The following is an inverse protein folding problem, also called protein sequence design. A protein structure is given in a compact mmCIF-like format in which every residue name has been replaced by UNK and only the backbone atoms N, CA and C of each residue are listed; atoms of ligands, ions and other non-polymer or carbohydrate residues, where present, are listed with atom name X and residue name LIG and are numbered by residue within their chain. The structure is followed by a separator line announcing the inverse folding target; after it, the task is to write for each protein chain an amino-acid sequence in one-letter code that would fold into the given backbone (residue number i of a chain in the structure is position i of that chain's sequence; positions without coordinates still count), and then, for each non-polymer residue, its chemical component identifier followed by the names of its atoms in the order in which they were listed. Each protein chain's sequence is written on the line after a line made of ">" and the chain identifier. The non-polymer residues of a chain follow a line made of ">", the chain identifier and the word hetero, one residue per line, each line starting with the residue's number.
data_IF_090653375118
#
_entry.id   IF_090653375118
#
_cell.length_a   1.000
_cell.length_b   1.000
_cell.length_c   1.000
_cell.angle_alpha   90.00
_cell.angle_beta   90.00
_cell.angle_gamma   90.00
#
_symmetry.space_group_name_H-M   'P 1'
#
loop_
_entity.id
_entity.type
_entity.pdbx_description
1 polymer ?
#
# COMPACT_ATOMS: atom_id res chain seq x y z
N UNK A 1 9.90 -2.61 -1.27
CA UNK A 1 8.91 -1.31 -1.62
C UNK A 1 9.11 -0.12 -3.04
N UNK A 2 8.37 -0.56 -3.46
CA UNK A 2 8.69 0.46 -5.03
C UNK A 2 8.89 1.72 -4.15
N UNK A 3 10.02 2.53 -4.78
CA UNK A 3 10.10 4.17 -4.77
C UNK A 3 10.22 5.11 -6.26
N UNK A 4 9.09 6.08 -6.11
CA UNK A 4 9.65 6.93 -7.02
C UNK A 4 10.98 7.06 -7.29
N UNK A 5 11.80 7.04 -8.46
CA UNK A 5 13.08 7.76 -8.01
C UNK A 5 13.63 8.99 -8.10
N UNK A 6 14.27 9.61 -7.20
CA UNK A 6 14.12 11.35 -6.78
C UNK A 6 15.37 11.81 -6.49
N UNK A 7 15.84 12.88 -6.98
CA UNK A 7 17.33 12.93 -6.25
C UNK A 7 16.94 14.26 -4.97
N UNK A 8 17.58 13.66 -4.09
CA UNK A 8 17.36 14.32 -2.40
C UNK A 8 19.23 14.73 -1.86
N UNK A 9 19.19 15.71 -2.14
CA UNK A 9 20.12 16.27 -1.36
C UNK A 9 21.50 15.75 -2.41
N UNK A 10 21.25 15.35 -3.78
CA UNK A 10 22.28 15.08 -4.90
C UNK A 10 22.56 13.32 -4.58
N UNK A 11 21.67 12.99 -3.81
CA UNK A 11 21.58 11.02 -4.29
C UNK A 11 20.60 10.30 -4.61
N UNK A 12 20.24 9.78 -4.88
CA UNK A 12 18.93 8.85 -5.04
C UNK A 12 18.20 8.45 -3.95
N UNK A 13 16.82 9.06 -3.73
CA UNK A 13 15.48 8.47 -2.47
C UNK A 13 16.00 7.16 -2.59
N UNK A 14 15.84 6.39 -3.10
CA UNK A 14 16.00 4.30 -3.30
C UNK A 14 17.46 4.43 -2.23
N UNK A 15 18.25 4.91 -2.62
CA UNK A 15 19.91 4.82 -2.17
C UNK A 15 19.91 5.19 -0.90
N UNK A 16 19.84 6.60 -0.46
CA UNK A 16 19.12 6.89 1.00
C UNK A 16 18.05 5.98 1.87
N UNK A 17 17.10 5.95 1.51
CA UNK A 17 16.78 4.76 2.33
C UNK A 17 16.95 3.15 2.49
N UNK A 18 17.43 2.62 1.33
CA UNK A 18 18.58 1.66 1.93
C UNK A 18 19.68 1.97 2.44
N UNK A 19 20.46 2.52 2.61
CA UNK A 19 22.06 3.15 3.44
C UNK A 19 21.24 3.46 5.12
N UNK A 20 20.03 4.36 5.02
CA UNK A 20 20.19 5.33 5.96
C UNK A 20 18.93 4.85 6.87
N UNK A 21 18.04 3.95 6.59
CA UNK A 21 16.88 3.12 7.04
C UNK A 21 15.65 4.17 6.89
N UNK A 22 15.50 5.40 5.88
CA UNK A 22 15.17 6.28 6.47
C UNK A 22 14.30 7.47 5.16
N UNK A 23 13.14 6.83 4.97
CA UNK A 23 12.70 8.16 4.37
C UNK A 23 12.85 9.83 4.24
N UNK A 24 13.57 10.41 4.32
CA UNK A 24 14.04 11.66 4.51
C UNK A 24 12.71 12.85 3.71
N UNK A 25 12.57 12.49 3.13
CA UNK A 25 11.74 13.40 2.02
C UNK A 25 10.53 13.51 2.65
N UNK A 26 9.58 12.16 3.12
CA UNK A 26 8.33 11.47 3.23
C UNK A 26 7.83 11.21 4.33
N UNK A 27 8.93 10.82 5.29
CA UNK A 27 8.85 10.56 6.36
C UNK A 27 10.04 10.76 7.22
N UNK A 28 10.60 11.43 7.31
CA UNK A 28 11.71 12.47 8.12
C UNK A 28 11.87 12.14 9.77
N UNK A 29 12.70 11.34 10.57
CA UNK A 29 13.26 11.54 11.67
C UNK A 29 12.73 10.25 12.02
N UNK A 30 12.13 9.17 10.73
CA UNK A 30 11.90 7.37 11.62
C UNK A 30 12.10 6.90 10.74
N UNK A 31 13.15 5.87 11.49
CA UNK A 31 14.01 4.83 10.89
C UNK A 31 12.50 3.82 11.09
N UNK A 32 13.19 3.10 9.22
CA UNK A 32 12.42 2.05 8.92
C UNK A 32 12.92 0.92 9.26
N UNK A 33 12.48 -0.47 9.47
CA UNK A 33 12.90 -1.27 9.49
C UNK A 33 14.19 -1.90 8.95
N UNK A 34 15.08 -2.63 8.97
CA UNK A 34 16.17 -3.73 8.25
C UNK A 34 15.98 -4.39 6.98
N UNK A 35 14.57 -4.68 7.48
CA UNK A 35 13.81 -5.57 6.13
C UNK A 35 13.36 -4.83 5.52
N UNK A 36 13.02 -3.22 5.26
CA UNK A 36 12.66 -2.69 3.77
C UNK A 36 13.92 -2.46 3.16
N UNK A 37 13.21 -2.74 2.29
CA UNK A 37 14.12 -2.61 0.81
C UNK A 37 13.37 -1.32 0.25
N UNK A 38 13.92 -0.13 -0.35
CA UNK A 38 13.37 0.63 -1.63
C UNK A 38 13.81 0.20 -2.99
N UNK A 39 12.62 0.30 -3.85
CA UNK A 39 13.33 -0.64 -5.22
C UNK A 39 12.70 0.78 -6.52
N UNK A 40 13.40 1.16 -7.29
CA UNK A 40 12.66 2.32 -7.95
C UNK A 40 12.16 1.27 -9.39
N UNK A 41 12.27 0.08 -9.51
CA UNK A 41 11.63 -0.41 -10.53
C UNK A 41 10.16 -1.54 -9.86
N UNK A 42 9.59 -0.95 -10.61
CA UNK A 42 8.17 -1.23 -10.25
C UNK A 42 7.50 -2.98 -10.25
N UNK A 43 7.91 -3.24 -11.51
CA UNK A 43 7.59 -4.75 -12.21
C UNK A 43 8.81 -5.27 -10.49
N UNK A 44 10.04 -5.11 -10.73
CA UNK A 44 10.95 -5.95 -9.78
C UNK A 44 10.61 -6.23 -8.26
N UNK A 45 10.10 -4.96 -7.89
CA UNK A 45 9.68 -4.49 -6.42
C UNK A 45 8.14 -5.40 -6.33
N UNK A 46 7.67 -6.49 -7.02
CA UNK A 46 6.08 -7.07 -7.17
C UNK A 46 5.96 -8.02 -7.79
N UNK A 47 6.95 -8.52 -8.51
CA UNK A 47 6.74 -9.58 -9.24
C UNK A 47 6.64 -10.97 -8.33
N UNK A 48 7.02 -10.90 -7.53
CA UNK A 48 7.36 -12.43 -6.63
C UNK A 48 6.80 -12.24 -5.56
N UNK A 49 5.46 -10.90 -5.27
CA UNK A 49 4.96 -10.74 -4.24
C UNK A 49 3.84 -11.42 -4.02
N UNK A 50 2.99 -12.05 -2.68
CA UNK A 50 1.84 -12.69 -2.19
C UNK A 50 1.27 -11.76 -2.27
N UNK A 51 1.16 -10.45 -1.24
CA UNK A 51 0.50 -9.69 -1.06
C UNK A 51 1.19 -8.44 -1.12
N UNK A 52 0.14 -7.51 -1.27
CA UNK A 52 0.28 -6.26 -2.70
C UNK A 52 -0.36 -5.50 -2.08
N UNK A 53 0.09 -4.22 -1.06
CA UNK A 53 -0.03 -3.49 -0.42
C UNK A 53 -0.63 -1.69 -1.35
N UNK A 54 -1.30 -1.44 -1.79
CA UNK A 54 -1.31 -0.35 -2.71
C UNK A 54 -1.36 1.21 -1.46
N UNK A 55 -0.03 1.49 -1.36
CA UNK A 55 0.10 2.94 -0.30
C UNK A 55 0.22 4.17 -1.73
N UNK A 56 -0.15 4.91 -2.52
CA UNK A 56 -0.24 5.65 -3.39
C UNK A 56 -0.97 6.52 -3.64
N UNK A 57 -1.00 7.83 -3.91
CA UNK A 57 -2.23 8.72 -4.20
C UNK A 57 -2.73 8.35 -5.30
N UNK A 58 -4.01 8.22 -5.31
CA UNK A 58 -5.22 7.70 -6.22
C UNK A 58 -4.69 7.87 -7.67
N UNK A 59 -4.63 9.15 -7.95
CA UNK A 59 -4.13 9.66 -9.68
C UNK A 59 -2.86 8.71 -10.17
N UNK A 60 -2.28 7.73 -9.39
CA UNK A 60 -1.45 7.24 -9.93
C UNK A 60 -1.20 5.32 -10.14
N UNK A 61 -2.59 5.04 -9.48
CA UNK A 61 -3.12 4.07 -9.26
C UNK A 61 -3.10 2.75 -10.75
N UNK A 62 -4.03 4.00 -11.68
CA UNK A 62 -4.05 3.68 -13.04
C UNK A 62 -2.66 3.24 -13.91
N UNK A 63 -2.25 3.84 -13.58
CA UNK A 63 -0.61 4.04 -14.37
C UNK A 63 0.76 2.87 -13.64
N UNK A 64 0.40 2.94 -12.54
CA UNK A 64 0.75 1.00 -11.44
C UNK A 64 0.23 0.03 -11.99
N UNK A 65 -0.99 0.35 -12.18
CA UNK A 65 -1.86 -0.91 -12.70
C UNK A 65 -1.29 -1.90 -14.37
N UNK A 66 -1.61 -0.56 -14.54
CA UNK A 66 -1.26 -1.32 -16.50
C UNK A 66 0.47 -1.52 -16.04
N UNK A 67 1.01 -1.03 -16.01
CA UNK A 67 2.86 -1.54 -15.26
C UNK A 67 2.91 -2.48 -15.25
N UNK A 68 1.95 -3.32 -13.95
CA UNK A 68 1.89 -4.19 -13.34
C UNK A 68 1.17 -5.63 -14.17
N UNK A 69 -0.10 -5.25 -14.77
CA UNK A 69 -0.53 -6.17 -15.81
C UNK A 69 -0.24 -7.13 -16.54
N UNK A 70 -0.13 -7.95 -16.07
CA UNK A 70 0.52 -9.09 -16.67
C UNK A 70 1.96 -10.03 -16.04
N UNK A 71 2.14 -9.29 -15.01
CA UNK A 71 3.47 -9.52 -14.70
C UNK A 71 4.14 -10.24 -13.01
N UNK A 72 2.73 -9.61 -12.23
CA UNK A 72 2.66 -10.11 -10.94
C UNK A 72 2.18 -11.48 -11.29
N UNK A 73 2.13 -11.93 -9.46
CA UNK A 73 1.32 -13.63 -9.27
C UNK A 73 0.18 -13.26 -9.53
N UNK A 74 -0.56 -14.25 -10.37
CA UNK A 74 -2.37 -14.30 -10.54
C UNK A 74 -2.84 -14.79 -9.21
N UNK A 75 -2.48 -15.59 -8.08
CA UNK A 75 -2.66 -15.62 -6.62
C UNK A 75 -2.48 -14.82 -5.97
N UNK A 76 -1.62 -13.70 -6.07
CA UNK A 76 -1.52 -12.57 -5.10
C UNK A 76 -2.67 -11.75 -4.22
N UNK A 77 -2.78 -11.76 -3.48
CA UNK A 77 -3.98 -10.95 -2.92
C UNK A 77 -3.37 -9.11 -2.30
N UNK A 78 -4.49 -8.23 -3.05
CA UNK A 78 -3.92 -6.82 -2.58
C UNK A 78 -4.72 -6.10 -1.13
N UNK A 79 -3.79 -5.31 -0.72
CA UNK A 79 -5.12 -4.76 0.16
C UNK A 79 -4.53 -2.97 -0.12
N UNK A 80 -5.98 -2.25 -0.52
CA UNK A 80 -5.58 -0.81 -0.88
C UNK A 80 -6.18 -0.01 0.60
N UNK A 81 -4.60 0.91 0.75
CA UNK A 81 -4.85 1.81 1.68
C UNK A 81 -5.28 3.63 1.56
N UNK A 82 -5.66 3.62 -0.02
CA UNK A 82 -6.04 4.86 -0.69
C UNK A 82 -7.39 5.38 -0.42
N UNK A 83 -7.82 6.80 0.11
CA UNK A 83 -8.81 7.16 0.51
C UNK A 83 -8.66 7.65 -0.89
N UNK A 84 -10.75 7.97 -1.24
CA UNK A 84 -11.04 8.61 -2.31
C UNK A 84 -11.59 7.30 -3.46
N UNK A 85 -11.98 8.10 -4.54
CA UNK A 85 -12.09 7.27 -6.03
C UNK A 85 -11.40 7.82 -7.13
N UNK A 86 -11.94 6.79 -8.03
CA UNK A 86 -12.02 7.19 -9.70
C UNK A 86 -12.89 7.82 -10.03
N UNK A 87 -13.07 8.85 -10.70
CA UNK A 87 -14.08 9.56 -11.35
C UNK A 87 -14.45 9.11 -12.98
N UNK A 88 -15.48 8.34 -13.62
CA UNK A 88 -15.21 7.55 -14.69
C UNK A 88 -15.94 8.98 -15.65
N UNK A 89 -15.75 8.62 -16.82
CA UNK A 89 -16.13 9.48 -17.81
C UNK A 89 -17.63 9.71 -17.56
N UNK A 90 -18.43 9.28 -17.56
CA UNK A 90 -19.93 9.21 -17.23
C UNK A 90 -20.32 9.94 -16.18
N UNK A 91 -19.42 10.37 -15.15
CA UNK A 91 -19.87 11.37 -13.83
C UNK A 91 -20.01 10.34 -12.70
N UNK A 92 -19.87 8.98 -13.05
CA UNK A 92 -19.67 7.61 -12.14
C UNK A 92 -18.76 7.55 -10.96
N UNK A 93 -18.89 6.89 -10.19
CA UNK A 93 -17.72 6.74 -9.31
C UNK A 93 -16.79 5.42 -9.12
N UNK A 94 -15.91 4.97 -8.96
CA UNK A 94 -15.54 3.64 -8.93
C UNK A 94 -14.51 3.96 -8.00
N UNK A 95 -15.04 2.77 -7.23
CA UNK A 95 -14.28 2.28 -5.73
C UNK A 95 -12.22 2.21 -6.81
N UNK A 96 -11.28 2.61 -6.28
CA UNK A 96 -10.04 2.48 -5.97
C UNK A 96 -10.10 0.91 -5.77
N UNK A 97 -10.62 0.01 -5.13
CA UNK A 97 -10.42 -0.95 -5.08
C UNK A 97 -10.74 -1.98 -6.17
N UNK A 98 -11.74 -1.29 -6.58
CA UNK A 98 -12.69 -1.65 -8.28
C UNK A 98 -11.39 -1.94 -9.26
N UNK A 99 -10.62 -0.55 -9.21
CA UNK A 99 -9.68 0.03 -10.61
C UNK A 99 -8.95 -1.36 -10.14
N UNK A 100 -8.56 -1.61 -9.37
CA UNK A 100 -7.31 -2.48 -8.81
C UNK A 100 -7.57 -3.86 -9.48
N UNK A 101 -8.76 -4.28 -8.73
CA UNK A 101 -9.24 -5.69 -8.89
C UNK A 101 -9.63 -5.63 -10.78
N UNK A 102 -9.94 -4.65 -11.24
CA UNK A 102 -10.68 -5.13 -12.58
C UNK A 102 -9.30 -5.06 -13.46
N UNK A 103 -7.91 -4.47 -13.06
CA UNK A 103 -6.53 -3.71 -13.74
C UNK A 103 -6.19 -5.17 -13.80
N UNK A 104 -6.09 -6.10 -12.83
CA UNK A 104 -5.12 -7.00 -11.90
C UNK A 104 -5.73 -8.17 -11.95
N UNK A 105 -7.11 -8.05 -11.78
CA UNK A 105 -7.53 -9.71 -12.02
C UNK A 105 -7.08 -10.68 -10.45
N UNK A 106 -7.12 -9.98 -9.46
CA UNK A 106 -6.67 -10.14 -7.92
C UNK A 106 -7.50 -9.60 -6.83
N UNK A 107 -8.00 -10.26 -5.71
CA UNK A 107 -8.85 -10.01 -4.66
C UNK A 107 -8.19 -8.72 -4.20
N UNK A 108 -8.87 -7.79 -3.52
CA UNK A 108 -8.24 -6.59 -3.72
C UNK A 108 -9.26 -6.24 -1.72
N UNK A 109 -8.49 -6.44 -1.15
CA UNK A 109 -9.24 -5.87 0.27
C UNK A 109 -8.71 -4.28 0.25
N UNK A 110 -9.28 -3.85 1.45
CA UNK A 110 -9.28 -2.56 1.67
C UNK A 110 -8.70 -1.92 3.11
N UNK A 111 -7.97 -1.11 3.41
CA UNK A 111 -7.73 -1.20 5.01
C UNK A 111 -8.15 0.48 5.10
N UNK A 112 -9.28 1.01 5.54
CA UNK A 112 -9.82 2.29 6.38
C UNK A 112 -9.85 2.62 7.50
N UNK A 113 -9.34 3.95 7.63
CA UNK A 113 -9.37 4.10 9.31
C UNK A 113 -9.10 5.65 9.58
N UNK A 114 -9.13 6.56 10.36
CA UNK A 114 -8.55 7.93 11.24
C UNK A 114 -7.45 7.98 11.27
N UNK A 115 -6.57 7.04 10.23
CA UNK A 115 -4.98 7.00 10.90
C UNK A 115 -4.16 8.04 10.35
N UNK A 116 -3.78 9.36 10.71
CA UNK A 116 -2.31 9.98 10.08
C UNK A 116 -1.37 9.46 10.56
N UNK A 117 -0.41 8.86 9.28
CA UNK A 117 1.10 8.33 8.67
C UNK A 117 1.91 8.55 9.84
N UNK A 118 2.30 10.38 10.19
CA UNK A 118 2.95 11.31 11.41
C UNK A 118 2.61 10.15 12.66
N UNK A 119 1.07 10.10 13.29
CA UNK A 119 0.21 9.42 14.23
C UNK A 119 1.66 8.22 14.22
N UNK A 120 0.73 7.47 13.40
CA UNK A 120 1.05 5.98 13.56
C UNK A 120 2.63 5.45 13.96
N UNK A 121 3.42 6.50 12.99
CA UNK A 121 4.83 6.42 12.96
C UNK A 121 5.45 7.28 14.43
N UNK A 122 4.47 7.66 15.29
CA UNK A 122 4.86 8.26 17.02
C UNK A 122 4.30 7.23 17.86
N UNK A 123 4.15 6.03 17.24
CA UNK A 123 3.13 4.84 18.12
C UNK A 123 2.16 5.67 18.84
N UNK A 124 1.45 6.41 18.38
CA UNK A 124 0.41 6.57 19.20
C UNK A 124 -0.82 5.56 18.88
N UNK A 125 -1.66 5.62 19.92
CA UNK A 125 -2.66 4.28 19.31
C UNK A 125 -3.80 5.07 18.43
N UNK A 126 -4.48 4.15 17.38
CA UNK A 126 -5.42 4.31 16.16
C UNK A 126 -6.39 2.99 16.23
N UNK A 127 -6.97 3.47 15.70
CA UNK A 127 -7.69 1.92 14.95
C UNK A 127 -8.55 1.72 13.58
N UNK A 128 -8.62 1.00 12.66
CA UNK A 128 -8.65 0.99 11.45
C UNK A 128 -9.63 -0.58 11.49
N UNK A 129 -10.16 -0.12 10.41
CA UNK A 129 -10.94 -1.53 10.04
C UNK A 129 -10.56 -1.95 8.60
N UNK A 130 -10.76 -3.34 8.36
CA UNK A 130 -9.92 -4.20 7.16
C UNK A 130 -11.57 -4.15 6.22
N UNK A 131 -11.94 -4.21 5.36
CA UNK A 131 -12.77 -4.72 4.29
C UNK A 131 -12.24 -5.78 3.58
N UNK A 132 -12.94 -6.99 3.30
CA UNK A 132 -12.26 -8.19 3.10
C UNK A 132 -13.62 -9.28 2.36
N UNK A 133 -13.65 -9.51 1.36
CA UNK A 133 -14.60 -10.56 0.74
C UNK A 133 -14.29 -11.94 1.38
N UNK A 134 -12.99 -12.17 1.78
CA UNK A 134 -12.48 -13.36 1.71
C UNK A 134 -11.98 -13.80 3.49
N UNK A 135 -12.92 -14.46 4.21
CA UNK A 135 -12.09 -14.27 6.09
C UNK A 135 -10.97 -14.98 6.19
N UNK A 136 -10.31 -15.68 6.05
CA UNK A 136 -8.83 -16.46 5.78
C UNK A 136 -8.05 -15.00 5.19
N UNK A 137 -8.56 -14.72 4.11
CA UNK A 137 -7.08 -13.19 3.84
C UNK A 137 -7.81 -12.48 4.27
N UNK A 138 -8.65 -12.05 4.57
CA UNK A 138 -9.29 -10.89 6.49
C UNK A 138 -8.38 -11.32 7.32
N UNK A 139 -7.73 -12.56 8.05
CA UNK A 139 -6.92 -12.83 8.58
C UNK A 139 -5.80 -12.63 8.99
N UNK A 140 -4.80 -12.88 7.43
CA UNK A 140 -3.75 -12.80 7.32
C UNK A 140 -3.43 -11.26 7.19
N UNK A 141 -4.49 -10.51 6.56
CA UNK A 141 -4.35 -9.03 6.48
C UNK A 141 -3.96 -8.63 8.08
N UNK A 142 -5.04 -8.81 8.62
CA UNK A 142 -4.78 -8.45 10.14
C UNK A 142 -3.60 -9.11 10.70
N UNK A 143 -3.05 -9.89 11.11
CA UNK A 143 -2.45 -10.45 11.29
C UNK A 143 -0.82 -9.55 10.98
N UNK A 144 -0.82 -9.43 9.70
CA UNK A 144 0.34 -8.69 9.37
C UNK A 144 0.18 -6.94 9.25
N UNK A 145 -1.03 -6.45 9.78
CA UNK A 145 -1.34 -4.93 9.88
C UNK A 145 -1.32 -4.07 11.43
N UNK A 146 -1.44 -5.65 12.08
CA UNK A 146 -2.37 -5.54 13.94
C UNK A 146 -0.45 -5.19 14.50
N UNK A 147 -0.38 -4.16 15.39
CA UNK A 147 0.76 -3.75 16.75
C UNK A 147 -0.13 -3.31 17.81
N UNK A 148 0.43 -3.30 18.92
CA UNK A 148 -0.21 -2.96 20.08
C UNK A 148 -0.99 -1.53 20.12
N UNK A 149 -0.50 -0.72 19.04
CA UNK A 149 -1.14 1.20 18.82
C UNK A 149 -1.70 0.98 17.60
N UNK A 150 -1.81 0.09 16.60
CA UNK A 150 -2.36 -0.26 15.61
C UNK A 150 -3.61 -1.28 15.47
N UNK A 151 -4.58 -1.23 16.03
CA UNK A 151 -5.13 -1.97 16.49
C UNK A 151 -6.34 -1.97 15.21
N UNK A 152 -6.92 -3.64 15.11
CA UNK A 152 -7.63 -4.07 14.02
C UNK A 152 -8.94 -4.66 15.00
N UNK A 153 -10.15 -4.07 15.23
CA UNK A 153 -10.97 -4.88 16.45
C UNK A 153 -11.81 -5.71 15.07
N UNK A 154 -12.22 -4.96 13.96
CA UNK A 154 -13.20 -5.89 13.43
C UNK A 154 -12.84 -6.20 11.83
N UNK A 155 -13.17 -7.20 11.03
CA UNK A 155 -12.82 -6.97 10.25
C UNK A 155 -14.51 -7.36 9.11
N UNK A 156 -14.76 -6.64 8.36
CA UNK A 156 -16.03 -6.14 7.57
C UNK A 156 -15.80 -6.68 6.39
N UNK A 157 -17.09 -7.31 5.65
CA UNK A 157 -17.37 -8.42 4.64
C UNK A 157 -17.59 -7.16 3.64
N UNK A 158 -17.29 -6.78 2.76
CA UNK A 158 -17.60 -5.50 1.60
C UNK A 158 -17.71 -6.49 0.08
#
# INVERSE_FOLDING_TARGET
>A
MYVYEEIVDGRKLSEIINSEHENVKYLPCKKLPDNIIADPDLIRSAINADILVFVVPHSFVSGICKTLKGTINPKAIAISLIKGFNELPNGGIELISDVIHHSLGIDVSVLMGANLAKEVADEKFCETTIGCKCSAQGAILKDLFQTDNFRLPSLESV
#
